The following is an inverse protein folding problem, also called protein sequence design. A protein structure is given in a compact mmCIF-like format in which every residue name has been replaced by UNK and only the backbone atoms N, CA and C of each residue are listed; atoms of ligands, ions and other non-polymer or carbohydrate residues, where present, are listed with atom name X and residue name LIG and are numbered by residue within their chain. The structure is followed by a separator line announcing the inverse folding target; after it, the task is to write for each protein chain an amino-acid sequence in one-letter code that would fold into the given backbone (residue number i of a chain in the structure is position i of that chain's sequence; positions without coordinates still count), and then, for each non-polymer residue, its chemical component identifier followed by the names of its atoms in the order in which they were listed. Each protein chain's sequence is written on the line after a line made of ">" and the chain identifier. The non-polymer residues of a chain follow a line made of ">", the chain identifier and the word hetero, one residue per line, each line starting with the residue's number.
data_IF_187344069152
#
_entry.id   IF_187344069152
#
_cell.length_a   1.000
_cell.length_b   1.000
_cell.length_c   1.000
_cell.angle_alpha   90.00
_cell.angle_beta   90.00
_cell.angle_gamma   90.00
#
_symmetry.space_group_name_H-M   'P 1'
#
loop_
_entity.id
_entity.type
_entity.pdbx_description
1 polymer ?
#
# COMPACT_ATOMS: atom_id res chain seq x y z
N UNK A 1 -5.42 18.26 3.57
CA UNK A 1 -5.66 16.82 4.46
C UNK A 1 -5.03 15.74 3.56
N UNK A 2 -4.29 14.75 4.43
CA UNK A 2 -3.74 13.81 3.60
C UNK A 2 -4.82 12.35 3.84
N UNK A 3 -4.62 11.85 2.40
CA UNK A 3 -5.46 10.21 2.72
C UNK A 3 -3.94 9.14 3.04
N UNK A 4 -4.21 8.31 3.31
CA UNK A 4 -3.09 6.72 2.98
C UNK A 4 -3.83 5.58 3.05
N UNK A 5 -3.91 4.98 1.83
CA UNK A 5 -4.27 4.06 1.16
C UNK A 5 -3.70 2.82 1.60
N UNK A 6 -3.80 1.89 1.89
CA UNK A 6 -3.65 0.18 2.58
C UNK A 6 -3.89 -0.23 1.44
N UNK A 7 -2.45 -0.81 0.83
CA UNK A 7 -2.11 -1.85 0.01
C UNK A 7 -2.71 -2.95 -0.41
N UNK A 8 -3.69 -3.58 -0.94
CA UNK A 8 -4.34 -5.11 -1.19
C UNK A 8 -3.51 -6.01 -2.15
N UNK A 9 -2.66 -6.67 -1.63
CA UNK A 9 -1.78 -7.64 -3.01
C UNK A 9 -1.55 -8.92 -2.14
N UNK A 10 -0.67 -9.61 -3.13
CA UNK A 10 -0.60 -10.99 -2.62
C UNK A 10 1.36 -11.18 -2.82
N UNK A 11 2.08 -10.13 -2.54
CA UNK A 11 2.92 -10.11 -2.22
C UNK A 11 4.01 -9.99 -3.77
N UNK A 12 3.35 -10.45 -4.75
CA UNK A 12 4.08 -10.72 -6.06
C UNK A 12 3.16 -9.11 -6.84
N UNK A 13 1.95 -8.93 -6.92
CA UNK A 13 1.09 -7.97 -7.28
C UNK A 13 0.27 -7.36 -6.53
N UNK A 14 -0.16 -5.84 -7.03
CA UNK A 14 -1.58 -5.19 -6.49
C UNK A 14 -2.48 -5.93 -6.49
N UNK A 15 -3.76 -5.94 -6.23
CA UNK A 15 -5.03 -6.07 -6.50
C UNK A 15 -5.98 -4.86 -7.31
N UNK A 16 -6.44 -4.88 -7.89
CA UNK A 16 -7.27 -4.25 -8.64
C UNK A 16 -8.30 -3.61 -7.53
N UNK A 17 -8.54 -3.60 -6.06
CA UNK A 17 -9.05 -2.96 -5.54
C UNK A 17 -8.54 -1.91 -5.17
N UNK A 18 -7.30 -1.99 -4.71
CA UNK A 18 -5.89 -0.65 -4.53
C UNK A 18 -6.73 0.34 -5.30
N UNK A 19 -6.19 -0.26 -7.08
CA UNK A 19 -6.11 0.94 -8.08
C UNK A 19 -7.68 1.93 -7.83
N UNK A 20 -8.73 0.94 -7.45
CA UNK A 20 -10.46 1.73 -7.00
C UNK A 20 -9.97 2.58 -5.73
N UNK A 21 -9.37 1.87 -4.91
CA UNK A 21 -9.38 2.71 -3.58
C UNK A 21 -8.39 4.18 -3.81
N UNK A 22 -7.80 3.65 -4.60
CA UNK A 22 -6.28 5.34 -4.99
C UNK A 22 -7.43 6.39 -5.58
N UNK A 23 -8.14 5.74 -6.84
CA UNK A 23 -9.00 6.74 -8.02
C UNK A 23 -9.90 7.17 -7.21
N UNK A 24 -10.56 6.97 -5.68
CA UNK A 24 -12.19 7.39 -5.07
C UNK A 24 -11.35 8.71 -3.98
N UNK A 25 -9.82 7.80 -3.24
CA UNK A 25 -9.19 8.98 -2.02
C UNK A 25 -8.62 9.87 -3.58
N UNK A 26 -8.14 10.10 -4.48
CA UNK A 26 -7.82 11.18 -5.14
C UNK A 26 -9.21 11.86 -5.65
N UNK A 27 -10.09 11.48 -5.44
CA UNK A 27 -11.72 12.51 -5.49
C UNK A 27 -11.93 13.20 -4.53
N UNK A 28 -11.15 13.10 -3.41
CA UNK A 28 -11.21 13.77 -2.03
C UNK A 28 -9.68 14.26 -1.52
N UNK A 29 -8.62 14.54 -2.23
CA UNK A 29 -8.07 15.10 -2.15
C UNK A 29 -6.46 15.02 -3.16
N UNK A 30 -5.23 15.69 -3.43
CA UNK A 30 -4.50 14.97 -4.22
C UNK A 30 -3.09 14.47 -3.99
N UNK A 31 -3.47 14.74 -2.09
CA UNK A 31 -2.20 14.18 -1.34
C UNK A 31 -2.63 13.35 -1.21
N UNK A 32 -2.64 12.03 -1.84
CA UNK A 32 -2.63 10.24 -1.40
C UNK A 32 -1.19 9.60 -1.23
N UNK A 33 -1.12 9.20 -0.17
CA UNK A 33 -0.19 7.90 -0.11
C UNK A 33 -0.37 6.80 0.22
N UNK A 34 0.72 5.73 -0.10
CA UNK A 34 0.14 4.28 -0.21
C UNK A 34 1.12 4.10 0.89
N UNK A 35 0.54 2.40 1.43
CA UNK A 35 1.53 2.03 2.14
C UNK A 35 1.24 -0.03 1.83
N UNK A 36 2.30 -0.22 2.07
CA UNK A 36 2.35 -1.76 1.27
C UNK A 36 2.94 -2.54 2.22
N UNK A 37 2.92 -3.71 2.94
CA UNK A 37 2.63 -3.99 4.11
C UNK A 37 2.71 -5.85 3.58
N UNK A 38 4.03 -6.44 3.44
CA UNK A 38 4.31 -7.65 3.30
C UNK A 38 5.43 -8.16 3.36
N UNK A 39 5.86 -9.24 2.54
CA UNK A 39 7.36 -10.05 2.62
C UNK A 39 7.82 -10.25 0.84
N UNK A 40 8.66 -9.71 0.76
CA UNK A 40 9.47 -9.91 -0.44
C UNK A 40 8.62 -9.44 -1.36
N UNK A 41 7.89 -8.21 -1.15
CA UNK A 41 7.17 -6.87 -1.79
C UNK A 41 7.35 -6.27 -2.70
N UNK A 42 8.74 -6.04 -3.32
CA UNK A 42 9.58 -5.25 -3.60
C UNK A 42 8.99 -5.02 -5.02
N UNK A 43 8.46 -5.86 -6.07
CA UNK A 43 7.53 -6.14 -7.13
C UNK A 43 6.64 -5.00 -6.84
N UNK A 44 6.03 -5.09 -5.91
CA UNK A 44 4.54 -4.42 -5.58
C UNK A 44 4.76 -3.21 -5.50
N UNK A 45 5.61 -2.63 -4.75
CA UNK A 45 6.20 -1.36 -4.42
C UNK A 45 6.90 -0.23 -6.25
N UNK A 46 7.42 -1.31 -6.65
CA UNK A 46 7.57 -1.13 -8.41
C UNK A 46 6.56 -0.88 -9.07
N UNK A 47 5.49 -1.65 -9.30
CA UNK A 47 4.07 -1.61 -9.79
C UNK A 47 3.44 -0.28 -8.80
N UNK A 48 3.80 0.05 -7.85
CA UNK A 48 2.71 1.21 -7.18
C UNK A 48 3.85 2.55 -7.29
N UNK A 49 4.79 2.53 -7.63
CA UNK A 49 5.40 3.60 -8.03
C UNK A 49 5.25 4.09 -9.47
N UNK A 50 4.88 3.31 -10.42
CA UNK A 50 4.13 4.11 -11.60
C UNK A 50 3.13 4.45 -11.58
N UNK A 51 2.77 4.73 -10.47
CA UNK A 51 1.08 4.99 -10.11
C UNK A 51 1.05 6.82 -10.11
N UNK A 52 0.73 7.61 -11.29
CA UNK A 52 0.76 8.65 -11.26
C UNK A 52 0.27 9.67 -10.05
N UNK A 53 -0.96 8.62 -9.51
CA UNK A 53 -2.32 9.28 -8.31
C UNK A 53 -1.23 9.32 -7.21
N UNK A 54 -0.32 8.82 -7.13
CA UNK A 54 0.45 8.26 -5.43
C UNK A 54 1.74 9.84 -5.12
N UNK A 55 1.47 10.58 -4.23
CA UNK A 55 2.90 11.19 -4.22
C UNK A 55 3.91 10.27 -3.24
N UNK A 56 3.44 9.33 -2.32
CA UNK A 56 4.48 8.79 -1.56
C UNK A 56 4.15 6.95 -1.61
N UNK A 57 4.70 6.25 -2.09
CA UNK A 57 4.77 4.52 -1.33
C UNK A 57 5.77 4.67 -0.27
N UNK A 58 4.92 4.20 0.57
CA UNK A 58 5.25 3.86 2.08
C UNK A 58 6.07 2.08 1.93
N UNK A 59 6.84 1.25 2.38
CA UNK A 59 7.09 0.24 1.51
C UNK A 59 7.71 -0.68 3.63
N UNK A 60 6.55 -1.97 4.23
CA UNK A 60 6.95 -2.39 5.19
C UNK A 60 7.05 -3.86 4.95
N UNK A 61 8.13 -4.16 4.73
CA UNK A 61 9.11 -5.42 3.94
C UNK A 61 9.24 -5.98 4.94
N UNK A 62 8.82 -7.23 5.69
CA UNK A 62 9.47 -8.03 7.02
C UNK A 62 8.79 -9.53 6.68
N UNK A 63 9.40 -10.45 7.51
CA UNK A 63 8.82 -12.10 7.33
C UNK A 63 7.49 -12.21 8.08
N UNK A 64 7.45 -11.04 9.36
CA UNK A 64 6.01 -11.51 9.48
C UNK A 64 4.77 -11.07 8.91
N UNK A 65 5.22 -10.19 8.12
CA UNK A 65 3.65 -9.39 6.91
C UNK A 65 3.49 -10.70 5.99
N UNK A 66 3.79 -11.50 5.56
CA UNK A 66 3.93 -12.50 5.18
C UNK A 66 2.38 -13.10 4.79
N UNK A 67 1.37 -13.13 5.32
CA UNK A 67 0.18 -13.29 5.57
C UNK A 67 -0.24 -12.23 6.11
N UNK A 68 -0.26 -10.87 6.15
CA UNK A 68 -1.08 -9.30 6.10
C UNK A 68 -1.87 -9.81 7.39
N UNK A 69 -1.69 -10.75 8.88
CA UNK A 69 -2.29 -10.93 9.83
C UNK A 69 -3.02 -9.37 10.12
N UNK A 70 -4.30 -9.46 10.22
CA UNK A 70 -4.32 -7.91 10.65
C UNK A 70 -4.03 -7.35 12.21
N UNK A 71 -3.74 -7.87 13.28
CA UNK A 71 -2.40 -7.36 14.22
C UNK A 71 -1.19 -7.05 13.75
N UNK A 72 -0.86 -7.54 12.80
CA UNK A 72 0.57 -7.38 12.68
C UNK A 72 0.30 -5.96 11.75
N UNK A 73 -0.07 -5.88 10.54
CA UNK A 73 -0.27 -4.57 9.81
C UNK A 73 -0.92 -3.50 10.53
N UNK A 74 -1.66 -3.51 11.42
CA UNK A 74 -2.13 -2.57 12.73
C UNK A 74 -1.70 -2.01 13.88
N UNK A 75 0.35 -3.17 13.80
CA UNK A 75 0.97 -2.92 15.13
C UNK A 75 1.58 -1.39 14.72
N UNK A 76 1.94 -0.82 15.76
CA UNK A 76 3.45 0.18 15.54
C UNK A 76 4.20 0.22 15.00
N UNK A 77 4.56 -0.99 14.41
CA UNK A 77 6.19 -1.24 13.69
C UNK A 77 5.60 -0.92 11.65
N UNK A 78 4.59 -0.32 11.78
CA UNK A 78 4.40 -0.73 9.94
C UNK A 78 3.17 0.70 9.79
N UNK A 79 2.79 1.24 10.79
CA UNK A 79 1.88 2.49 10.68
C UNK A 79 2.21 3.85 11.72
#
# INVERSE_FOLDING_TARGET
>A
MRVLVIAEHDNAALKPSTLNTISAAKKLTDDVDLIICGFECDNVATDAAGIDALKNVHICNSEHLKYQLSEDVYSNRCI
#
